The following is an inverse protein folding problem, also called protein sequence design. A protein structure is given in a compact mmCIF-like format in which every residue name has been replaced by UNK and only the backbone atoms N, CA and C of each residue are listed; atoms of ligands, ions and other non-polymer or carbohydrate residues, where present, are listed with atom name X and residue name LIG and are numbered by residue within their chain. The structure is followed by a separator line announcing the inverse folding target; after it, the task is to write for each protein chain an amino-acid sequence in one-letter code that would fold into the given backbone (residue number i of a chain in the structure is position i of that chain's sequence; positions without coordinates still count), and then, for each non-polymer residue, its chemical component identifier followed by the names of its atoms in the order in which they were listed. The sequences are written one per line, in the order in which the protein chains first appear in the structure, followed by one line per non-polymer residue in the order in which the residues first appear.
data_IF_047118449939
#
_entry.id   IF_047118449939
#
_cell.length_a   1.000
_cell.length_b   1.000
_cell.length_c   1.000
_cell.angle_alpha   90.00
_cell.angle_beta   90.00
_cell.angle_gamma   90.00
#
_symmetry.space_group_name_H-M   'P 1'
#
loop_
_entity.id
_entity.type
_entity.pdbx_description
1 polymer ?
#
# COMPACT_ATOMS: atom_id res chain seq x y z
N UNK A 1 -5.94 -28.50 -20.12
CA UNK A 1 -4.54 -28.38 -20.43
C UNK A 1 -4.33 -27.23 -19.51
N UNK A 2 -2.92 -27.74 -18.70
CA UNK A 2 -2.68 -26.82 -17.53
C UNK A 2 -1.40 -25.72 -18.20
N UNK A 3 -1.76 -24.37 -17.74
CA UNK A 3 -0.68 -23.48 -18.40
C UNK A 3 0.51 -23.53 -17.42
N UNK A 4 1.86 -24.13 -18.42
CA UNK A 4 2.77 -24.33 -17.86
C UNK A 4 3.45 -22.64 -17.51
N UNK A 5 4.29 -22.88 -16.37
CA UNK A 5 4.99 -21.72 -15.82
C UNK A 5 6.16 -21.69 -16.43
N UNK A 6 6.15 -20.14 -17.38
CA UNK A 6 6.70 -19.64 -18.03
C UNK A 6 8.32 -19.79 -17.27
N UNK A 7 9.42 -20.16 -18.33
CA UNK A 7 10.59 -20.18 -17.80
C UNK A 7 11.23 -18.95 -17.25
N UNK A 8 11.98 -18.47 -16.21
CA UNK A 8 12.07 -17.25 -15.94
C UNK A 8 13.76 -17.21 -16.52
N UNK A 9 14.73 -17.78 -16.95
CA UNK A 9 15.99 -18.17 -17.68
C UNK A 9 15.27 -17.53 -19.15
N UNK A 10 16.03 -16.72 -19.45
CA UNK A 10 16.37 -16.31 -21.10
C UNK A 10 16.76 -17.34 -21.93
N UNK A 11 17.06 -17.60 -23.00
CA UNK A 11 17.61 -18.54 -23.83
C UNK A 11 19.15 -18.69 -23.87
N UNK A 12 19.66 -17.93 -23.31
CA UNK A 12 21.48 -17.64 -23.53
C UNK A 12 21.84 -17.64 -21.53
N UNK A 13 20.94 -17.90 -20.96
CA UNK A 13 20.88 -17.82 -19.47
C UNK A 13 21.27 -16.49 -19.06
N UNK A 14 20.51 -16.57 -17.63
CA UNK A 14 20.31 -14.99 -17.15
C UNK A 14 18.92 -14.60 -16.82
N UNK A 15 18.54 -13.41 -15.72
CA UNK A 15 16.93 -12.72 -15.73
C UNK A 15 17.01 -12.27 -16.69
N UNK A 16 15.32 -12.41 -17.24
CA UNK A 16 15.10 -11.95 -18.55
C UNK A 16 14.98 -10.57 -17.86
N UNK A 17 15.17 -9.19 -18.82
CA UNK A 17 14.83 -8.01 -18.45
C UNK A 17 13.83 -7.49 -18.36
N UNK A 18 14.10 -6.46 -17.16
CA UNK A 18 12.15 -6.17 -16.88
C UNK A 18 11.72 -5.40 -17.90
N UNK A 19 10.68 -5.44 -18.56
CA UNK A 19 10.22 -4.32 -19.56
C UNK A 19 9.34 -3.27 -19.27
N UNK A 20 9.02 -3.09 -17.77
CA UNK A 20 8.39 -1.89 -17.01
C UNK A 20 7.56 -1.10 -18.15
N UNK A 21 6.53 -1.73 -18.56
CA UNK A 21 5.42 -1.37 -19.64
C UNK A 21 4.49 -0.14 -18.75
N UNK A 22 4.06 -0.26 -17.99
CA UNK A 22 3.29 -0.25 -17.08
C UNK A 22 3.35 1.46 -16.67
N UNK A 23 3.07 2.33 -16.89
CA UNK A 23 2.60 3.38 -16.65
C UNK A 23 1.65 3.82 -15.42
N UNK A 24 1.86 3.57 -14.06
CA UNK A 24 0.74 4.33 -13.17
C UNK A 24 0.79 5.60 -12.80
N UNK A 25 -0.49 6.44 -13.36
CA UNK A 25 -0.41 7.87 -13.00
C UNK A 25 -0.66 8.14 -11.81
N UNK A 26 0.24 9.53 -11.18
CA UNK A 26 -0.54 9.77 -10.02
C UNK A 26 -1.86 10.21 -9.41
N UNK A 27 -2.55 9.99 -8.10
CA UNK A 27 -3.49 10.90 -7.81
C UNK A 27 -3.84 12.16 -8.23
N UNK A 28 -3.20 13.00 -8.67
CA UNK A 28 -3.60 14.44 -8.71
C UNK A 28 -3.73 14.06 -10.54
N UNK A 29 -2.73 13.36 -11.35
CA UNK A 29 -3.20 13.02 -12.65
C UNK A 29 -4.58 12.67 -12.74
N UNK A 30 -4.96 11.05 -11.82
CA UNK A 30 -5.98 10.32 -11.92
C UNK A 30 -7.08 11.84 -11.59
N UNK A 31 -7.22 12.34 -10.55
CA UNK A 31 -8.42 13.05 -10.58
C UNK A 31 -8.31 14.06 -11.66
N UNK A 32 -7.23 14.82 -12.39
CA UNK A 32 -7.80 15.84 -13.89
C UNK A 32 -7.94 14.69 -14.72
N UNK A 33 -8.22 13.74 -14.59
CA UNK A 33 -8.69 13.06 -15.59
C UNK A 33 -10.09 12.50 -15.66
N UNK A 34 -10.70 12.60 -14.02
CA UNK A 34 -11.86 11.83 -13.28
C UNK A 34 -12.63 13.37 -13.81
N UNK A 35 -11.91 14.62 -13.49
CA UNK A 35 -12.56 16.14 -13.76
C UNK A 35 -13.24 15.94 -15.18
N UNK A 36 -12.23 15.97 -16.10
CA UNK A 36 -12.40 16.16 -17.31
C UNK A 36 -13.29 15.08 -17.69
N UNK A 37 -12.97 14.13 -17.67
CA UNK A 37 -14.25 12.64 -18.00
C UNK A 37 -15.47 13.18 -17.79
N UNK A 38 -15.89 13.50 -16.44
CA UNK A 38 -17.06 14.14 -15.73
C UNK A 38 -18.02 15.04 -16.97
N UNK A 39 -17.28 15.84 -17.86
CA UNK A 39 -17.95 16.67 -19.03
C UNK A 39 -17.66 16.13 -20.19
N UNK A 40 -16.92 15.31 -20.11
CA UNK A 40 -16.66 15.07 -21.85
C UNK A 40 -16.85 13.04 -21.87
N UNK A 41 -16.85 12.73 -23.14
CA UNK A 41 -16.41 11.39 -23.20
C UNK A 41 -15.48 10.54 -23.25
N UNK A 42 -15.73 9.31 -22.77
CA UNK A 42 -14.35 8.30 -22.60
C UNK A 42 -13.66 8.23 -23.58
N UNK A 43 -14.15 8.46 -25.01
CA UNK A 43 -13.16 8.85 -26.41
C UNK A 43 -12.26 10.14 -26.67
N UNK A 44 -13.16 11.09 -26.17
CA UNK A 44 -12.16 12.64 -25.67
C UNK A 44 -11.41 12.29 -24.37
N UNK A 45 -11.55 11.80 -23.84
CA UNK A 45 -10.63 11.73 -22.18
C UNK A 45 -9.19 10.96 -22.87
N UNK A 46 -9.48 9.66 -23.33
CA UNK A 46 -8.38 8.99 -23.92
C UNK A 46 -8.00 9.96 -25.21
N UNK A 47 -8.68 10.06 -25.65
CA UNK A 47 -7.33 11.19 -26.86
C UNK A 47 -7.10 11.96 -26.27
N UNK A 48 -7.66 12.61 -25.29
CA UNK A 48 -6.86 13.94 -24.43
C UNK A 48 -5.23 13.42 -23.69
N UNK A 49 -5.66 12.49 -22.97
CA UNK A 49 -5.13 11.82 -21.88
C UNK A 49 -4.24 10.98 -22.17
N UNK A 50 -4.11 9.89 -23.21
CA UNK A 50 -3.52 9.09 -23.89
C UNK A 50 -3.54 8.51 -25.06
N UNK A 51 -3.31 9.37 -25.85
CA UNK A 51 -3.21 9.49 -27.37
C UNK A 51 -2.19 8.25 -28.39
N UNK A 52 -1.56 8.02 -27.17
CA UNK A 52 -0.59 6.88 -27.90
C UNK A 52 -0.90 5.43 -27.85
N UNK A 53 -2.26 5.29 -26.52
CA UNK A 53 -2.99 3.97 -26.42
C UNK A 53 -3.66 3.16 -27.45
N UNK A 54 -2.91 2.49 -28.15
CA UNK A 54 -3.67 1.49 -28.96
C UNK A 54 -3.84 0.13 -28.67
N UNK A 55 -4.85 -0.64 -29.16
CA UNK A 55 -5.94 -1.83 -28.91
C UNK A 55 -5.89 -2.27 -27.87
N UNK A 56 -5.04 -3.03 -27.24
CA UNK A 56 -5.03 -3.97 -25.42
C UNK A 56 -4.64 -2.38 -24.46
N UNK A 57 -4.29 -1.74 -24.86
CA UNK A 57 -3.00 -0.77 -23.79
C UNK A 57 -4.42 0.22 -23.92
N UNK A 58 -5.18 0.73 -24.68
CA UNK A 58 -6.40 1.56 -25.10
C UNK A 58 -6.98 1.28 -23.93
N UNK A 59 -7.96 -0.15 -24.21
CA UNK A 59 -8.75 -0.54 -23.26
C UNK A 59 -8.57 -1.02 -21.84
N UNK A 60 -7.20 -1.17 -21.41
CA UNK A 60 -6.79 -0.81 -20.39
C UNK A 60 -6.68 0.25 -19.30
N UNK A 61 -6.46 1.41 -19.81
CA UNK A 61 -6.66 2.79 -19.65
C UNK A 61 -8.12 3.27 -19.55
N UNK A 62 -9.52 2.74 -20.71
CA UNK A 62 -10.87 2.72 -20.51
C UNK A 62 -11.25 2.25 -19.17
N UNK A 63 -10.66 1.25 -18.55
CA UNK A 63 -10.90 0.19 -17.28
C UNK A 63 -10.68 0.82 -16.00
N UNK A 64 -9.01 1.71 -16.04
CA UNK A 64 -8.56 2.11 -14.51
C UNK A 64 -9.20 3.65 -15.04
N UNK A 65 -9.67 4.36 -16.05
CA UNK A 65 -10.88 5.47 -16.30
C UNK A 65 -11.58 5.19 -15.57
N UNK A 66 -12.84 4.43 -15.65
CA UNK A 66 -14.00 4.11 -15.24
C UNK A 66 -13.31 3.82 -13.34
N UNK A 67 -12.88 2.75 -13.42
CA UNK A 67 -12.28 2.28 -11.84
C UNK A 67 -12.31 3.89 -10.97
N UNK A 68 -11.54 4.85 -11.49
CA UNK A 68 -10.91 5.87 -10.72
C UNK A 68 -12.45 6.29 -10.63
N UNK A 69 -12.64 6.65 -11.22
CA UNK A 69 -14.60 7.42 -11.65
C UNK A 69 -15.73 6.89 -10.82
N UNK A 70 -15.66 5.54 -10.56
CA UNK A 70 -16.48 4.63 -9.88
C UNK A 70 -15.63 5.09 -7.99
N UNK A 71 -14.66 5.29 -8.09
CA UNK A 71 -14.05 6.05 -6.43
C UNK A 71 -13.65 7.10 -6.49
N UNK A 72 -15.08 8.02 -7.12
CA UNK A 72 -14.13 9.39 -7.45
C UNK A 72 -13.85 10.08 -5.85
N UNK A 73 -14.84 9.94 -4.88
CA UNK A 73 -14.23 10.53 -3.47
C UNK A 73 -12.96 9.97 -3.15
N UNK A 74 -12.06 8.85 -3.06
CA UNK A 74 -11.34 8.39 -2.92
C UNK A 74 -10.03 9.02 -3.71
N UNK A 75 -10.44 9.27 -4.76
CA UNK A 75 -9.85 10.05 -6.22
C UNK A 75 -9.22 11.29 -6.07
N UNK A 76 -9.99 12.33 -5.27
CA UNK A 76 -10.18 13.39 -4.99
C UNK A 76 -9.43 13.74 -3.99
N UNK A 77 -10.09 13.14 -2.72
CA UNK A 77 -9.37 13.04 -1.65
C UNK A 77 -7.65 12.87 -1.55
N UNK A 78 -7.34 11.89 -2.32
CA UNK A 78 -6.13 11.84 -2.35
C UNK A 78 -5.31 12.36 -3.57
N UNK A 79 -5.84 12.60 -4.61
CA UNK A 79 -5.59 13.98 -5.27
C UNK A 79 -5.50 15.36 -4.95
N UNK A 80 -6.37 15.67 -3.90
CA UNK A 80 -6.45 17.51 -3.71
C UNK A 80 -5.26 17.22 -2.72
N UNK A 81 -5.20 15.91 -1.96
CA UNK A 81 -3.76 15.92 -0.37
C UNK A 81 -2.97 16.52 -1.01
N UNK A 82 -2.17 17.65 -0.49
CA UNK A 82 -0.47 17.48 -0.74
C UNK A 82 0.16 16.59 -0.42
N UNK A 83 0.04 15.82 0.64
CA UNK A 83 1.01 14.72 1.22
C UNK A 83 0.57 13.24 -0.22
N UNK A 84 -0.05 13.32 -0.29
CA UNK A 84 -0.64 12.34 -1.19
C UNK A 84 -0.81 11.99 -2.60
N UNK A 85 -0.78 13.40 -3.14
CA UNK A 85 -0.75 13.89 -4.70
C UNK A 85 -0.18 12.95 -5.02
N UNK A 86 1.27 12.85 -5.00
CA UNK A 86 2.74 12.76 -6.05
C UNK A 86 2.31 11.50 -5.73
N UNK A 87 1.63 10.79 -5.03
CA UNK A 87 1.91 9.52 -4.75
C UNK A 87 1.02 8.44 -5.83
N UNK A 88 1.50 7.72 -6.41
CA UNK A 88 1.23 6.51 -7.50
C UNK A 88 -0.10 5.36 -6.80
N UNK A 89 0.07 5.04 -5.43
CA UNK A 89 -0.43 3.77 -4.46
C UNK A 89 -0.16 4.40 -3.16
N UNK A 90 -1.15 3.80 -2.68
CA UNK A 90 -1.88 4.20 -1.35
C UNK A 90 -2.07 2.48 -0.73
N UNK A 91 -0.89 2.54 -0.07
CA UNK A 91 -1.35 1.29 0.99
C UNK A 91 -1.98 1.47 2.29
N UNK A 92 -3.11 0.70 2.82
CA UNK A 92 -4.02 1.55 4.14
C UNK A 92 -2.39 0.51 5.27
N UNK A 93 -2.78 1.48 6.27
CA UNK A 93 -1.84 1.64 7.51
C UNK A 93 -2.27 0.14 7.88
N UNK A 94 -1.45 -0.90 8.30
CA UNK A 94 -1.40 -2.02 8.50
C UNK A 94 -1.51 -3.18 7.44
N UNK A 95 -1.56 -3.38 6.29
CA UNK A 95 -1.71 -4.02 5.48
C UNK A 95 -0.46 -4.71 5.02
N UNK A 96 0.60 -4.92 5.63
CA UNK A 96 1.90 -5.70 5.75
C UNK A 96 2.31 -5.76 7.19
N UNK A 97 0.99 -5.47 8.12
CA UNK A 97 1.89 -5.96 9.72
C UNK A 97 1.27 -7.40 9.92
N UNK A 98 2.48 -8.20 11.10
CA UNK A 98 2.13 -9.49 11.60
C UNK A 98 0.95 -9.43 12.18
N UNK A 99 0.73 -8.38 13.01
CA UNK A 99 -0.04 -8.79 14.30
C UNK A 99 -1.27 -7.87 13.56
N UNK A 100 -2.35 -8.14 14.35
CA UNK A 100 -4.12 -7.19 13.92
C UNK A 100 -3.83 -6.48 14.15
N UNK A 101 -4.92 -5.40 13.65
CA UNK A 101 -4.84 -3.71 14.03
C UNK A 101 -5.27 -4.17 15.72
N UNK A 102 -5.85 -5.32 16.25
CA UNK A 102 -6.52 -4.90 17.77
C UNK A 102 -5.15 -5.20 18.44
N UNK A 103 -4.47 -6.32 18.23
CA UNK A 103 -3.17 -7.08 19.08
C UNK A 103 -2.76 -5.33 19.08
N UNK A 104 -2.23 -4.72 18.15
CA UNK A 104 -1.42 -3.45 18.04
C UNK A 104 -1.76 -2.67 19.25
N UNK A 105 -3.25 -2.43 19.01
CA UNK A 105 -3.53 -1.07 19.55
C UNK A 105 -3.37 -1.89 21.85
N UNK A 106 -4.11 -2.74 21.59
CA UNK A 106 -4.08 -3.45 23.29
C UNK A 106 -2.61 -3.49 23.59
N UNK A 107 -0.79 -3.41 22.46
CA UNK A 107 0.07 -2.88 23.32
C UNK A 107 0.57 -1.45 23.31
N UNK A 108 -0.17 -0.41 22.37
CA UNK A 108 0.15 0.81 22.10
C UNK A 108 -0.93 1.36 23.83
N UNK A 109 -1.75 1.03 24.28
CA UNK A 109 -2.45 1.00 25.87
C UNK A 109 -1.65 0.64 26.72
N UNK A 110 -1.10 -0.76 26.83
CA UNK A 110 0.09 -1.12 28.01
C UNK A 110 1.13 0.15 27.89
N UNK A 111 1.85 0.52 26.92
CA UNK A 111 2.99 1.55 26.66
C UNK A 111 2.48 2.51 27.09
N UNK A 112 1.14 3.39 27.19
CA UNK A 112 0.54 4.38 27.42
C UNK A 112 0.20 4.57 29.22
N UNK A 113 0.22 3.18 29.40
CA UNK A 113 -0.12 3.16 30.93
C UNK A 113 1.22 3.26 31.54
N UNK A 114 2.52 2.42 30.80
CA UNK A 114 3.18 2.98 31.91
C UNK A 114 4.11 4.45 32.04
N UNK A 115 3.61 4.92 30.65
CA UNK A 115 4.83 5.92 30.57
C UNK A 115 3.49 7.17 31.46
N UNK A 116 2.05 7.11 31.82
CA UNK A 116 1.56 7.36 32.60
C UNK A 116 1.60 7.61 34.36
N UNK A 117 2.45 6.26 34.45
CA UNK A 117 3.41 5.98 35.88
C UNK A 117 4.64 6.51 35.71
N UNK A 118 4.87 7.38 34.77
CA UNK A 118 5.57 8.01 34.47
C UNK A 118 7.51 7.39 34.12
N UNK A 119 6.96 6.00 34.08
CA UNK A 119 8.34 4.67 33.38
C UNK A 119 8.00 4.55 31.82
N UNK A 120 9.67 4.71 31.51
CA UNK A 120 9.70 4.60 29.88
C UNK A 120 9.78 2.93 29.28
N UNK A 121 8.80 2.21 28.71
CA UNK A 121 9.20 0.93 28.12
C UNK A 121 10.59 1.11 27.45
N UNK A 122 11.58 -0.04 27.80
CA UNK A 122 12.94 -0.11 27.00
C UNK A 122 12.37 -0.46 25.56
N UNK A 123 13.13 -1.45 25.09
CA UNK A 123 13.33 -1.66 23.96
C UNK A 123 12.89 -3.19 23.46
N UNK A 124 13.68 -4.06 24.78
CA UNK A 124 13.77 -4.78 25.40
C UNK A 124 12.50 -5.46 25.97
N UNK A 125 11.78 -4.85 26.61
CA UNK A 125 10.24 -4.54 26.98
C UNK A 125 9.17 -5.29 26.56
N UNK A 126 9.00 -4.24 24.84
CA UNK A 126 8.25 -4.15 23.99
C UNK A 126 8.98 -5.14 23.11
N UNK A 127 9.95 -6.04 22.95
CA UNK A 127 10.23 -6.94 22.37
C UNK A 127 9.18 -8.18 23.19
N UNK A 128 9.58 -7.96 24.23
CA UNK A 128 9.11 -9.90 24.99
C UNK A 128 7.55 -9.41 24.91
N UNK A 129 7.31 -8.04 25.22
CA UNK A 129 5.37 -7.81 25.45
C UNK A 129 4.92 -7.98 23.76
N UNK A 130 5.46 -7.93 22.66
CA UNK A 130 4.51 -7.81 21.51
C UNK A 130 4.80 -9.37 21.36
N UNK A 131 5.76 -10.27 21.52
CA UNK A 131 5.71 -12.11 21.74
C UNK A 131 4.65 -12.28 22.16
N UNK A 132 4.56 -12.08 23.79
CA UNK A 132 3.43 -12.39 24.35
C UNK A 132 2.38 -12.04 23.92
N UNK A 133 1.47 -10.99 23.17
CA UNK A 133 0.60 -10.52 22.83
C UNK A 133 0.28 -11.23 21.32
N UNK A 134 1.43 -11.70 20.52
CA UNK A 134 1.44 -12.29 19.34
C UNK A 134 1.04 -13.74 19.79
N UNK A 135 1.54 -14.56 20.59
CA UNK A 135 0.88 -15.90 20.78
C UNK A 135 -0.24 -15.90 21.42
N UNK A 136 -0.65 -15.03 22.44
CA UNK A 136 -2.20 -14.79 22.66
C UNK A 136 -3.25 -14.78 21.39
N UNK A 137 -3.13 -13.89 20.47
CA UNK A 137 -3.44 -13.47 19.49
C UNK A 137 -3.11 -14.81 18.12
N UNK A 138 -2.92 -15.89 18.80
CA UNK A 138 -2.37 -17.29 18.19
C UNK A 138 -1.40 -17.21 16.73
N UNK A 139 -0.38 -16.14 16.61
CA UNK A 139 0.54 -15.59 16.03
C UNK A 139 1.50 -16.51 16.16
N UNK A 140 1.92 -17.40 15.61
CA UNK A 140 3.53 -18.18 16.20
C UNK A 140 4.75 -17.29 16.31
N UNK A 141 5.77 -17.88 16.59
CA UNK A 141 7.10 -16.83 16.97
C UNK A 141 7.72 -17.26 15.74
N UNK A 142 7.45 -18.45 14.60
CA UNK A 142 7.97 -18.39 13.60
C UNK A 142 7.30 -17.52 12.43
N UNK A 143 6.57 -17.02 12.62
CA UNK A 143 5.55 -15.94 12.04
C UNK A 143 5.56 -14.67 12.53
N UNK A 144 5.94 -13.80 14.07
CA UNK A 144 6.45 -12.87 14.47
C UNK A 144 7.56 -13.10 15.47
N UNK A 145 8.91 -12.31 15.14
CA UNK A 145 9.92 -12.43 15.87
C UNK A 145 10.19 -11.11 16.71
N UNK A 146 9.23 -9.79 17.16
CA UNK A 146 9.16 -9.25 17.36
C UNK A 146 10.76 -8.28 16.91
N UNK A 147 11.03 -8.44 15.66
CA UNK A 147 12.07 -7.99 15.16
C UNK A 147 12.35 -6.58 15.42
N UNK A 148 13.71 -5.78 15.41
CA UNK A 148 14.10 -4.22 15.76
C UNK A 148 13.24 -3.26 14.21
N UNK A 149 12.84 -3.87 13.32
CA UNK A 149 12.59 -3.46 12.02
C UNK A 149 11.53 -3.22 12.48
N UNK A 150 10.65 -3.91 12.99
CA UNK A 150 8.88 -4.25 13.36
C UNK A 150 9.19 -3.09 14.23
N UNK A 151 10.17 -3.05 15.70
CA UNK A 151 9.70 -2.14 16.84
C UNK A 151 9.57 -0.85 16.21
N UNK A 152 10.65 -0.42 15.39
CA UNK A 152 11.02 0.74 15.21
C UNK A 152 9.79 1.32 14.26
N UNK A 153 9.37 0.34 13.48
CA UNK A 153 8.01 0.63 12.70
C UNK A 153 6.89 1.21 13.51
N UNK A 154 6.72 0.20 14.43
CA UNK A 154 5.71 0.28 15.50
C UNK A 154 5.45 1.26 15.68
N UNK A 155 6.93 2.03 16.68
CA UNK A 155 6.30 3.20 17.42
C UNK A 155 6.67 4.28 16.49
N UNK A 156 6.98 4.03 15.07
CA UNK A 156 7.03 5.68 14.41
C UNK A 156 5.39 5.24 14.14
N UNK A 157 5.05 4.26 13.74
CA UNK A 157 3.13 4.04 13.69
C UNK A 157 2.33 4.67 14.23
N UNK A 158 2.31 4.78 16.14
CA UNK A 158 1.86 5.03 16.70
C UNK A 158 1.76 6.31 17.62
N UNK A 159 3.11 7.07 17.03
CA UNK A 159 3.39 8.11 17.35
C UNK A 159 4.44 8.19 18.58
N UNK A 160 4.83 6.95 19.17
CA UNK A 160 5.37 6.46 20.74
C UNK A 160 6.40 6.85 20.21
N UNK A 161 7.19 7.37 19.70
CA UNK A 161 8.62 7.95 19.79
C UNK A 161 8.82 9.08 20.69
#
# INVERSE_FOLDING_TARGET
MGRGRRPRVNQNGGRRPNQFKNFTPTYEHRLQIVRFYANNSMKETLACYFPDAQGTTKETKRKSIHLWAKNKAKTERLGSTNATRAMRKLREVGTATVLSKETELQLVTWINEYRADGATVSGLMLHLKAREFAEASGVGEETFTASWAWRVGFLKRHGLR
#
